data_IF_205637312106
#
_entry.id   IF_205637312106
#
_cell.length_a   1.000
_cell.length_b   1.000
_cell.length_c   1.000
_cell.angle_alpha   90.00
_cell.angle_beta   90.00
_cell.angle_gamma   90.00
#
_symmetry.space_group_name_H-M   'P 1'
#
loop_
_entity.id
_entity.type
_entity.pdbx_description
1 polymer ?
#
# COMPACT_ATOMS: atom_id res chain seq x y z
N UNK A 1 62.90 -25.68 9.58
CA UNK A 1 61.62 -25.75 8.97
C UNK A 1 60.76 -24.80 9.96
N UNK A 2 60.41 -23.85 9.76
CA UNK A 2 59.33 -23.02 10.66
C UNK A 2 58.60 -21.47 9.98
N UNK A 3 59.47 -20.89 8.85
CA UNK A 3 58.91 -19.90 8.36
C UNK A 3 57.65 -20.10 7.76
N UNK A 4 57.23 -20.88 6.84
CA UNK A 4 56.11 -20.99 5.81
C UNK A 4 54.36 -20.94 6.43
N UNK A 5 54.27 -21.66 7.35
CA UNK A 5 53.20 -21.43 8.36
C UNK A 5 52.93 -20.24 8.33
N UNK A 6 53.80 -19.21 9.30
CA UNK A 6 53.75 -18.64 9.85
C UNK A 6 52.61 -17.12 8.96
N UNK A 7 53.39 -17.42 8.07
CA UNK A 7 53.18 -16.60 6.29
C UNK A 7 51.77 -16.92 5.63
N UNK A 8 51.21 -18.64 6.08
CA UNK A 8 49.94 -18.78 5.88
C UNK A 8 48.46 -18.25 6.89
N UNK A 9 49.17 -18.23 7.70
CA UNK A 9 48.01 -17.94 8.86
C UNK A 9 47.97 -16.42 8.37
N UNK A 10 48.71 -15.82 8.48
CA UNK A 10 49.01 -13.93 8.60
C UNK A 10 47.97 -14.29 6.98
N UNK A 11 48.00 -14.38 6.16
CA UNK A 11 47.71 -14.43 4.77
C UNK A 11 45.78 -14.51 4.97
N UNK A 12 45.90 -15.44 5.69
CA UNK A 12 44.60 -16.30 5.62
C UNK A 12 43.76 -15.25 6.75
N UNK A 13 44.26 -14.47 7.55
CA UNK A 13 43.75 -13.38 8.42
C UNK A 13 43.53 -11.87 8.19
N UNK A 14 44.40 -12.16 6.99
CA UNK A 14 44.13 -10.65 5.85
C UNK A 14 42.87 -11.06 5.44
N UNK A 15 42.85 -12.03 4.79
CA UNK A 15 41.71 -12.61 3.68
C UNK A 15 40.74 -12.13 4.08
N UNK A 16 40.34 -12.85 5.62
CA UNK A 16 38.83 -13.12 6.05
C UNK A 16 38.98 -11.39 6.89
N UNK A 17 39.67 -11.03 6.96
CA UNK A 17 39.55 -8.98 7.61
C UNK A 17 38.88 -8.36 5.94
N UNK A 18 39.33 -8.51 5.02
CA UNK A 18 38.86 -8.03 4.02
C UNK A 18 37.45 -8.35 3.78
N UNK A 19 37.41 -9.56 3.46
CA UNK A 19 35.68 -10.10 3.29
C UNK A 19 34.94 -9.55 4.13
N UNK A 20 35.41 -9.55 5.82
CA UNK A 20 34.36 -9.13 6.87
C UNK A 20 34.19 -7.50 6.15
N UNK A 21 35.50 -6.41 6.00
CA UNK A 21 35.28 -5.34 5.62
C UNK A 21 34.28 -5.35 4.05
N UNK A 22 34.71 -5.87 3.33
CA UNK A 22 33.14 -5.73 2.35
C UNK A 22 32.19 -6.26 2.60
N UNK A 23 31.67 -6.89 3.27
CA UNK A 23 30.10 -7.23 3.73
C UNK A 23 30.01 -6.12 4.88
N UNK A 24 30.64 -5.08 5.57
CA UNK A 24 29.84 -4.30 6.22
C UNK A 24 29.71 -2.92 4.66
N UNK A 25 30.62 -2.91 4.07
CA UNK A 25 30.45 -1.71 3.50
C UNK A 25 29.20 -1.74 2.06
N UNK A 26 28.95 -2.81 1.99
CA UNK A 26 27.47 -3.23 1.15
C UNK A 26 25.97 -3.01 1.59
N UNK A 27 26.09 -2.05 3.29
CA UNK A 27 24.94 -1.57 3.44
C UNK A 27 25.17 -0.42 3.48
N UNK A 28 25.96 0.85 3.31
CA UNK A 28 26.24 2.35 3.24
C UNK A 28 25.11 2.30 1.83
N UNK A 29 25.47 1.45 0.96
CA UNK A 29 24.85 1.94 -0.78
C UNK A 29 23.35 2.33 -0.81
N UNK A 30 23.13 1.14 0.01
CA UNK A 30 21.57 0.99 -0.19
C UNK A 30 21.03 2.00 1.28
N UNK A 31 21.71 3.26 0.58
CA UNK A 31 21.10 4.42 1.80
C UNK A 31 20.19 4.95 0.76
N UNK A 32 18.76 5.16 0.94
CA UNK A 32 17.93 5.67 -0.08
C UNK A 32 18.55 6.65 -0.70
N UNK A 33 18.24 7.57 -2.16
CA UNK A 33 18.51 8.57 -1.99
C UNK A 33 17.21 9.69 -1.95
N UNK A 34 17.78 10.70 -1.21
CA UNK A 34 17.30 11.72 -0.61
C UNK A 34 15.71 12.13 -0.84
N UNK A 35 15.15 12.11 0.22
CA UNK A 35 13.79 12.90 0.03
C UNK A 35 13.99 14.47 -1.15
N UNK A 36 14.14 13.61 -2.55
CA UNK A 36 14.05 15.13 -2.94
C UNK A 36 12.63 15.07 -3.46
N UNK A 37 12.09 16.58 -3.03
CA UNK A 37 11.17 16.83 -2.90
C UNK A 37 10.11 16.75 -3.78
N UNK A 38 9.29 15.62 -4.44
CA UNK A 38 8.48 14.71 -4.71
C UNK A 38 6.80 16.02 -4.68
N UNK A 39 6.89 17.01 -5.83
CA UNK A 39 5.42 17.46 -5.73
C UNK A 39 4.25 16.84 -5.16
N UNK A 40 3.58 17.05 -4.16
CA UNK A 40 2.52 15.95 -3.57
C UNK A 40 1.19 17.09 -4.16
N UNK A 41 1.52 16.66 -5.93
CA UNK A 41 -0.06 16.51 -6.57
C UNK A 41 -1.54 16.65 -5.97
N UNK A 42 -1.64 15.84 -5.40
CA UNK A 42 -2.46 15.14 -4.42
C UNK A 42 -2.11 15.20 -3.07
N UNK A 43 -2.76 15.58 -1.77
CA UNK A 43 -3.05 15.76 -0.64
C UNK A 43 -3.62 14.18 -0.20
N UNK A 44 -3.24 14.06 1.26
CA UNK A 44 -2.96 12.65 1.49
C UNK A 44 -4.50 12.24 1.77
N UNK A 45 -5.44 13.34 1.99
CA UNK A 45 -6.90 12.80 2.56
C UNK A 45 -7.50 12.29 1.32
N UNK A 46 -7.38 12.80 0.05
CA UNK A 46 -7.60 12.86 -1.56
C UNK A 46 -7.02 11.16 -1.77
N UNK A 47 -5.64 11.04 -1.66
CA UNK A 47 -5.29 9.85 -1.94
C UNK A 47 -6.10 8.19 -1.07
N UNK A 48 -6.02 8.70 0.05
CA UNK A 48 -6.61 7.83 1.23
C UNK A 48 -8.27 7.69 0.56
N UNK A 49 -9.08 8.57 0.21
CA UNK A 49 -10.46 8.42 -0.36
C UNK A 49 -10.32 7.78 -1.66
N UNK A 50 -9.62 7.82 -2.37
CA UNK A 50 -9.39 6.89 -3.81
C UNK A 50 -8.88 5.59 -3.22
N UNK A 51 -8.14 5.30 -2.59
CA UNK A 51 -7.73 4.35 -2.24
C UNK A 51 -8.81 3.75 -1.46
N UNK A 52 -9.70 3.94 -0.51
CA UNK A 52 -10.61 3.42 -0.16
C UNK A 52 -11.78 2.65 -0.87
N UNK A 53 -12.12 3.55 -2.27
CA UNK A 53 -12.57 3.14 -2.54
C UNK A 53 -12.28 2.09 -3.84
N UNK A 54 -10.74 2.46 -3.65
CA UNK A 54 -10.37 1.41 -4.53
C UNK A 54 -10.38 0.01 -4.25
N UNK A 55 -9.88 0.02 -2.90
CA UNK A 55 -9.85 -1.41 -2.08
C UNK A 55 -11.66 -1.82 -1.78
N UNK A 56 -12.55 -1.11 -1.70
CA UNK A 56 -13.90 -1.51 -1.95
C UNK A 56 -13.72 -2.58 -2.95
N UNK A 57 -14.00 -1.83 -4.33
CA UNK A 57 -13.90 -2.45 -5.50
C UNK A 57 -13.61 -3.56 -5.69
N UNK A 58 -12.01 -3.36 -5.20
CA UNK A 58 -11.31 -4.97 -5.45
C UNK A 58 -11.57 -6.08 -4.48
N UNK A 59 -12.38 -5.98 -3.56
CA UNK A 59 -12.97 -6.71 -2.74
C UNK A 59 -13.98 -7.30 -3.15
N UNK A 60 -15.18 -6.29 -3.75
CA UNK A 60 -16.01 -6.76 -4.38
C UNK A 60 -16.23 -7.39 -5.95
N UNK A 61 -15.17 -7.29 -6.26
CA UNK A 61 -14.38 -7.98 -7.53
C UNK A 61 -14.40 -9.44 -6.99
N UNK A 62 -13.02 -8.95 -6.43
CA UNK A 62 -12.67 -10.75 -5.57
C UNK A 62 -14.18 -11.58 -5.05
N UNK A 63 -15.10 -10.95 -4.76
CA UNK A 63 -15.96 -11.84 -4.27
C UNK A 63 -16.65 -12.38 -5.77
N UNK A 64 -17.33 -11.30 -6.60
CA UNK A 64 -17.65 -11.46 -8.23
C UNK A 64 -17.14 -12.34 -8.85
N UNK A 65 -15.71 -12.04 -8.86
CA UNK A 65 -14.93 -13.08 -9.99
C UNK A 65 -15.05 -14.63 -9.63
N UNK A 66 -15.39 -14.64 -7.94
CA UNK A 66 -14.87 -15.64 -7.76
C UNK A 66 -16.51 -16.85 -8.48
N UNK A 67 -17.82 -15.87 -8.57
CA UNK A 67 -19.19 -16.33 -8.92
C UNK A 67 -19.01 -16.26 -10.48
N UNK A 68 -18.19 -15.39 -11.18
CA UNK A 68 -18.33 -15.66 -12.56
C UNK A 68 -16.92 -15.04 -13.79
N UNK A 69 -16.65 -16.44 -13.95
CA UNK A 69 -15.27 -16.38 -15.25
C UNK A 69 -15.46 -15.70 -16.06
N UNK A 70 -16.40 -15.24 -16.19
CA UNK A 70 -16.46 -14.22 -17.53
C UNK A 70 -16.04 -13.05 -17.58
N UNK A 71 -15.98 -11.85 -16.64
CA UNK A 71 -15.99 -10.78 -16.41
C UNK A 71 -15.04 -9.63 -16.20
N UNK A 72 -13.73 -10.25 -16.81
CA UNK A 72 -12.46 -9.92 -16.94
C UNK A 72 -11.91 -8.81 -17.73
N UNK A 73 -12.84 -8.71 -18.75
CA UNK A 73 -12.88 -7.39 -19.28
C UNK A 73 -13.37 -6.15 -18.81
N UNK A 74 -14.52 -6.30 -18.33
CA UNK A 74 -15.30 -5.19 -17.60
C UNK A 74 -14.42 -4.51 -16.28
N UNK A 75 -13.48 -5.37 -15.62
CA UNK A 75 -12.37 -4.88 -14.30
C UNK A 75 -11.97 -3.57 -15.00
N UNK A 76 -11.31 -3.12 -16.08
CA UNK A 76 -10.48 -1.91 -16.08
C UNK A 76 -11.29 -0.89 -16.44
N UNK A 77 -12.78 -0.80 -16.62
CA UNK A 77 -13.73 0.03 -16.95
C UNK A 77 -14.31 0.32 -15.25
N UNK A 78 -14.22 -0.11 -14.59
CA UNK A 78 -14.47 0.01 -12.68
C UNK A 78 -13.26 1.05 -12.18
N UNK A 79 -12.50 0.47 -12.52
CA UNK A 79 -11.21 1.26 -11.83
C UNK A 79 -11.01 2.62 -12.34
N UNK A 80 -11.48 2.95 -13.83
CA UNK A 80 -11.82 4.10 -14.49
C UNK A 80 -12.95 4.84 -14.04
N UNK A 81 -14.34 4.42 -13.60
CA UNK A 81 -15.35 4.67 -12.86
C UNK A 81 -14.48 5.66 -11.86
N UNK A 82 -13.70 4.91 -10.91
CA UNK A 82 -13.43 5.15 -9.39
C UNK A 82 -12.34 6.98 -9.93
N UNK A 83 -11.64 6.34 -10.69
CA UNK A 83 -11.09 7.89 -11.16
C UNK A 83 -11.68 9.16 -11.81
N UNK A 84 -12.41 8.57 -12.35
CA UNK A 84 -13.76 10.03 -12.89
C UNK A 84 -15.09 10.50 -11.41
N UNK A 85 -15.19 9.41 -10.80
CA UNK A 85 -16.20 9.92 -9.32
C UNK A 85 -15.12 10.69 -8.64
N UNK A 86 -13.57 10.72 -8.53
CA UNK A 86 -12.72 11.51 -7.94
C UNK A 86 -11.98 12.98 -9.02
N UNK A 87 -12.64 13.11 -10.10
CA UNK A 87 -11.43 14.08 -10.83
C UNK A 87 -11.02 13.87 -11.26
N UNK A 88 -9.91 13.10 -11.11
CA UNK A 88 -8.38 12.52 -11.19
C UNK A 88 -8.28 11.70 -12.48
N UNK A 89 -7.08 12.27 -13.06
CA UNK A 89 -5.78 11.40 -13.96
C UNK A 89 -5.39 10.44 -13.22
N UNK A 90 -5.84 8.98 -13.60
CA UNK A 90 -4.88 7.91 -13.17
C UNK A 90 -2.88 8.38 -12.79
N UNK A 91 -2.70 8.86 -13.89
CA UNK A 91 -1.26 9.33 -14.15
C UNK A 91 -0.87 10.21 -12.79
N UNK A 92 -1.62 10.87 -12.11
CA UNK A 92 -1.66 11.97 -11.19
C UNK A 92 -2.01 11.21 -10.12
N UNK A 93 -2.72 10.35 -10.01
CA UNK A 93 -3.04 9.65 -8.67
C UNK A 93 -1.26 8.23 -8.55
N UNK A 94 -0.63 7.89 -9.71
CA UNK A 94 0.39 7.17 -9.75
C UNK A 94 1.38 7.87 -9.48
N UNK A 95 1.82 8.94 -10.16
CA UNK A 95 2.75 9.91 -9.38
C UNK A 95 2.41 10.18 -7.84
N UNK A 96 1.13 10.97 -7.54
CA UNK A 96 0.96 11.42 -6.17
C UNK A 96 1.49 10.09 -4.78
N UNK A 97 1.13 8.63 -5.50
CA UNK A 97 1.24 7.94 -4.37
C UNK A 97 2.92 7.16 -4.49
N UNK A 98 3.65 6.91 -5.61
CA UNK A 98 5.12 7.29 -5.26
C UNK A 98 5.54 8.12 -4.96
N UNK A 99 5.11 9.35 -4.61
CA UNK A 99 5.86 10.55 -4.05
C UNK A 99 5.67 10.34 -2.35
N UNK A 100 4.09 9.34 -2.05
CA UNK A 100 4.29 8.79 -0.73
C UNK A 100 5.08 7.98 -0.14
N UNK A 101 5.20 6.99 -1.36
CA UNK A 101 5.75 5.93 -0.92
C UNK A 101 7.25 5.76 -0.36
N UNK A 102 7.72 7.00 -0.93
CA UNK A 102 9.18 7.95 -0.50
C UNK A 102 9.47 8.02 1.09
N UNK A 103 8.42 8.46 1.59
CA UNK A 103 8.40 8.94 3.35
C UNK A 103 7.52 7.89 3.71
N UNK A 104 8.13 6.73 4.63
CA UNK A 104 7.14 5.54 5.48
C UNK A 104 6.20 6.65 6.17
N UNK A 105 6.41 7.77 6.93
CA UNK A 105 5.56 8.78 7.97
C UNK A 105 4.68 9.40 6.77
N UNK A 106 4.42 9.61 5.98
CA UNK A 106 3.50 10.00 5.06
C UNK A 106 2.66 8.98 4.65
N UNK A 107 3.46 8.02 4.17
CA UNK A 107 2.00 6.09 3.75
C UNK A 107 1.46 5.98 5.40
N UNK A 108 2.15 5.96 6.21
CA UNK A 108 1.50 5.98 6.81
C UNK A 108 0.63 6.36 8.06
N UNK A 109 0.67 7.60 7.68
CA UNK A 109 -0.55 8.74 7.75
C UNK A 109 -1.87 8.42 7.05
N UNK A 110 -1.46 8.25 5.50
CA UNK A 110 -2.84 7.92 4.58
C UNK A 110 -3.22 6.53 4.96
N UNK A 111 -2.47 5.48 5.82
CA UNK A 111 -3.03 4.14 6.16
C UNK A 111 -3.79 4.71 6.84
N UNK A 112 -3.68 5.10 8.38
CA UNK A 112 -4.26 5.53 9.64
C UNK A 112 -5.56 6.18 8.99
N UNK A 113 -5.88 6.93 7.53
CA UNK A 113 -6.78 7.90 7.12
C UNK A 113 -7.53 6.96 6.23
N UNK A 114 -7.34 5.97 5.96
CA UNK A 114 -7.47 5.10 5.22
C UNK A 114 -8.55 3.89 5.95
N UNK A 115 -7.83 3.77 7.37
CA UNK A 115 -8.55 2.51 7.95
C UNK A 115 -9.55 3.23 8.61
N UNK A 116 -9.48 4.64 9.25
CA UNK A 116 -10.72 5.33 10.10
C UNK A 116 -12.14 5.46 8.76
N UNK A 117 -11.64 5.37 7.39
CA UNK A 117 -12.46 5.59 6.57
C UNK A 117 -13.45 4.26 6.61
N UNK A 118 -12.67 3.20 6.30
CA UNK A 118 -13.21 1.87 6.12
C UNK A 118 -14.16 1.44 7.43
N UNK A 119 -13.33 2.08 8.55
CA UNK A 119 -14.37 1.71 10.19
C UNK A 119 -15.87 2.88 10.11
N UNK A 120 -15.83 3.84 9.78
CA UNK A 120 -16.52 4.48 9.43
C UNK A 120 -18.10 4.41 8.41
N UNK A 121 -17.17 3.45 7.50
CA UNK A 121 -18.41 3.22 6.12
C UNK A 121 -18.82 1.58 7.28
N UNK A 122 -18.27 1.19 7.53
CA UNK A 122 -18.63 -0.21 8.18
C UNK A 122 -19.54 0.17 9.28
N UNK A 123 -19.94 1.31 10.10
CA UNK A 123 -20.31 1.54 11.41
C UNK A 123 -21.33 1.86 10.74
N UNK A 124 -21.78 2.61 9.59
CA UNK A 124 -22.51 3.53 8.89
C UNK A 124 -23.53 2.53 8.43
N UNK A 125 -22.87 0.80 7.50
CA UNK A 125 -23.72 0.02 7.08
C UNK A 125 -24.53 -0.98 8.12
N UNK A 126 -23.41 -1.20 9.03
CA UNK A 126 -24.13 -2.02 10.39
C UNK A 126 -25.71 -0.56 11.08
N UNK A 127 -25.29 0.41 11.22
CA UNK A 127 -26.94 1.24 11.40
C UNK A 127 -28.14 1.46 10.39
N UNK A 128 -27.55 1.27 9.47
CA UNK A 128 -28.49 0.94 8.65
C UNK A 128 -29.34 -0.32 8.70
N UNK A 129 -28.61 -1.85 8.68
CA UNK A 129 -29.25 -2.90 9.03
C UNK A 129 -29.77 -3.00 10.15
N UNK A 130 -29.59 -1.81 11.50
CA UNK A 130 -30.17 -1.71 12.78
C UNK A 130 -31.35 -1.19 12.30
N UNK A 131 -31.53 -0.08 11.65
CA UNK A 131 -33.06 0.70 11.09
C UNK A 131 -34.02 -0.14 10.74
N UNK A 132 -33.12 -0.79 9.26
CA UNK A 132 -34.27 -1.52 8.60
C UNK A 132 -35.04 -2.63 9.00
N UNK A 133 -34.16 -3.35 10.22
CA UNK A 133 -34.70 -4.42 11.14
C UNK A 133 -36.10 -3.73 12.27
N UNK A 134 -35.82 -2.54 12.14
CA UNK A 134 -37.12 -1.96 13.13
C UNK A 134 -38.01 -1.44 12.36
N UNK A 135 -37.79 -0.79 11.33
CA UNK A 135 -39.07 -0.35 10.39
C UNK A 135 -39.53 -1.90 9.66
N UNK A 136 -39.38 -2.73 9.44
CA UNK A 136 -40.21 -4.00 9.47
C UNK A 136 -40.54 -4.56 10.54
N UNK A 137 -40.15 -4.45 11.64
CA UNK A 137 -41.07 -4.77 13.01
C UNK A 137 -42.28 -4.15 13.37
N UNK A 138 -42.43 -2.95 12.68
CA UNK A 138 -43.44 -2.22 12.93
C UNK A 138 -44.19 -1.66 11.75
N UNK A 139 -44.47 -2.59 10.76
CA UNK A 139 -45.32 -2.84 9.62
C UNK A 139 -46.68 -3.57 10.08
N UNK A 140 -48.26 -2.99 10.63
CA UNK A 140 -48.91 -3.95 11.38
C UNK A 140 -49.17 -5.15 10.29
N UNK A 141 -49.35 -6.02 10.33
CA UNK A 141 -50.19 -7.52 9.65
C UNK A 141 -51.54 -6.74 9.18
N UNK A 142 -51.98 -6.82 7.97
CA UNK A 142 -53.51 -6.65 7.57
C UNK A 142 -54.81 -7.52 8.17
#
# INVERSE_FOLDING_TARGET
MQPIQKRMKKARNIFVAVILLFTLGACTFFRAPGTDKCDKILDREQVADILADLYMLEAFLQEYQYIERESRDSVMYFYGGIFTYHEIDPVDFEEALDCYLLDAREMERIHEMLLNRLSLMESEAQSEKQRDKQEESEIPLP
#
